data_IF_796048742390
#
_entry.id   IF_796048742390
#
_cell.length_a   1.000
_cell.length_b   1.000
_cell.length_c   1.000
_cell.angle_alpha   90.00
_cell.angle_beta   90.00
_cell.angle_gamma   90.00
#
_symmetry.space_group_name_H-M   'P 1'
#
loop_
_entity.id
_entity.type
_entity.pdbx_description
1 polymer ?
#
# COMPACT_ATOMS: atom_id res chain seq x y z
N UNK A 1 10.66 -0.18 -7.13
CA UNK A 1 9.26 0.36 -7.51
C UNK A 1 9.39 1.25 -8.48
N UNK A 2 8.75 0.98 -9.44
CA UNK A 2 8.33 1.57 -10.62
C UNK A 2 6.59 2.48 -10.39
N UNK A 3 6.73 3.56 -9.83
CA UNK A 3 5.35 4.37 -9.84
C UNK A 3 4.98 5.00 -10.95
N UNK A 4 5.54 5.08 -11.99
CA UNK A 4 5.25 6.00 -13.28
C UNK A 4 4.36 4.98 -14.38
N UNK A 5 4.47 3.63 -13.93
CA UNK A 5 3.72 2.46 -14.47
C UNK A 5 2.38 2.53 -14.11
N UNK A 6 1.85 3.45 -12.61
CA UNK A 6 0.59 3.50 -12.31
C UNK A 6 0.00 4.85 -12.91
N UNK A 7 -1.02 4.48 -13.60
CA UNK A 7 -2.12 5.34 -14.17
C UNK A 7 -2.94 5.73 -12.65
N UNK A 8 -2.75 6.98 -12.33
CA UNK A 8 -4.01 7.87 -11.38
C UNK A 8 -2.93 7.63 -9.98
N UNK A 9 -1.73 7.19 -10.22
CA UNK A 9 -0.82 7.75 -9.48
C UNK A 9 -0.63 8.88 -8.36
N UNK A 10 -0.98 9.60 -7.02
CA UNK A 10 -0.88 10.40 -6.22
C UNK A 10 0.83 10.46 -5.67
N UNK A 11 0.77 9.76 -4.84
CA UNK A 11 1.77 10.03 -3.35
C UNK A 11 2.35 8.20 -3.47
N UNK A 12 3.54 8.03 -3.10
CA UNK A 12 4.09 7.13 -2.03
C UNK A 12 4.84 7.06 -1.17
N UNK A 13 4.86 6.51 -0.06
CA UNK A 13 5.32 6.35 1.30
C UNK A 13 5.79 5.07 1.54
N UNK A 14 7.39 5.09 2.53
CA UNK A 14 7.81 3.80 3.20
C UNK A 14 7.49 3.59 4.54
N UNK A 15 7.59 2.88 5.09
CA UNK A 15 7.49 2.65 6.82
C UNK A 15 8.74 1.91 6.86
N UNK A 16 9.69 2.20 7.84
CA UNK A 16 10.90 1.92 8.22
C UNK A 16 10.28 1.84 9.76
N UNK A 17 10.50 0.54 10.18
CA UNK A 17 9.79 1.04 12.02
C UNK A 17 9.38 1.92 11.97
N UNK A 18 9.33 2.82 12.71
CA UNK A 18 8.25 3.80 13.06
C UNK A 18 8.21 4.69 12.47
N UNK A 19 8.85 5.04 11.41
CA UNK A 19 9.24 5.94 10.46
C UNK A 19 8.40 6.08 9.42
N UNK A 20 7.85 6.88 8.54
CA UNK A 20 7.43 7.06 7.61
C UNK A 20 8.05 8.27 6.15
N UNK A 21 8.27 7.58 5.51
CA UNK A 21 9.20 8.69 4.68
C UNK A 21 8.58 8.69 3.25
N UNK A 22 8.40 9.50 2.77
CA UNK A 22 7.61 9.95 1.28
C UNK A 22 8.52 9.87 0.41
N UNK A 23 8.52 9.15 -0.51
CA UNK A 23 9.07 8.42 -1.49
C UNK A 23 9.47 9.31 -2.94
N UNK A 24 7.34 9.57 -3.07
CA UNK A 24 7.63 9.96 -4.73
C UNK A 24 5.70 10.81 -4.17
N UNK A 25 5.57 11.34 -5.55
CA UNK A 25 4.42 12.23 -5.46
C UNK A 25 3.79 13.78 -5.01
N UNK A 26 2.53 13.87 -4.72
CA UNK A 26 2.48 15.17 -4.26
C UNK A 26 2.05 14.84 -2.58
N UNK A 27 1.76 15.96 -2.03
CA UNK A 27 1.47 16.05 -0.79
C UNK A 27 0.18 15.67 -0.73
N UNK A 28 -0.37 14.74 0.35
CA UNK A 28 -1.39 13.78 0.89
C UNK A 28 -1.56 14.85 2.00
N UNK A 29 -2.83 15.36 2.64
CA UNK A 29 -3.63 16.09 3.55
C UNK A 29 -4.14 15.47 4.27
N UNK A 30 -2.75 14.16 4.98
CA UNK A 30 -4.10 13.17 5.52
C UNK A 30 -2.82 12.85 7.33
N UNK A 31 -2.99 12.96 8.02
CA UNK A 31 -2.29 12.50 9.21
C UNK A 31 -1.49 11.36 8.97
N UNK A 32 -0.32 11.23 8.49
CA UNK A 32 0.13 9.94 8.15
C UNK A 32 0.33 8.87 9.38
N UNK A 33 0.81 9.43 10.60
CA UNK A 33 0.89 8.88 11.77
C UNK A 33 -0.36 7.90 11.98
N UNK A 34 -1.46 8.40 12.04
CA UNK A 34 -3.04 7.76 12.28
C UNK A 34 -3.05 6.73 11.22
N UNK A 35 -2.86 6.83 9.37
CA UNK A 35 -3.00 6.23 8.80
C UNK A 35 -2.55 5.05 8.82
N UNK A 36 -0.90 5.07 9.19
CA UNK A 36 0.12 3.80 9.57
C UNK A 36 -0.60 3.26 10.57
N UNK A 37 -1.11 3.55 11.69
CA UNK A 37 -1.67 2.74 12.79
C UNK A 37 -3.12 2.03 12.11
N UNK A 38 -4.07 2.91 11.63
CA UNK A 38 -5.11 1.93 11.02
C UNK A 38 -4.05 0.61 10.05
N UNK A 39 -3.18 1.13 9.16
CA UNK A 39 -2.76 0.52 8.27
C UNK A 39 -2.32 -1.16 8.74
N UNK A 40 -1.39 -1.03 9.52
CA UNK A 40 -0.63 -2.17 10.79
C UNK A 40 -1.77 -2.36 11.15
N UNK A 41 -2.93 -2.28 12.52
CA UNK A 41 -3.82 -2.86 12.81
C UNK A 41 -5.05 -3.67 11.43
N UNK A 42 -5.41 -3.24 10.27
CA UNK A 42 -5.60 -3.73 9.15
C UNK A 42 -4.54 -4.82 8.49
N UNK A 43 -3.58 -4.70 8.95
CA UNK A 43 -2.38 -5.91 8.46
C UNK A 43 -2.30 -6.94 9.55
N UNK A 44 -2.04 -7.03 10.24
CA UNK A 44 -2.37 -8.06 11.51
C UNK A 44 -3.63 -9.14 11.39
N UNK A 45 -5.17 -7.88 11.89
CA UNK A 45 -6.40 -8.09 11.56
C UNK A 45 -6.48 -9.61 10.53
N UNK A 46 -5.78 -8.78 8.99
CA UNK A 46 -6.09 -10.01 8.02
C UNK A 46 -4.87 -10.94 7.82
N UNK A 47 -3.92 -10.69 8.42
CA UNK A 47 -3.23 -11.92 8.78
C UNK A 47 -3.75 -12.82 9.65
N UNK A 48 -4.31 -12.59 10.55
CA UNK A 48 -4.62 -12.92 11.83
C UNK A 48 -5.81 -14.12 10.99
N UNK A 49 -6.42 -13.58 10.29
CA UNK A 49 -7.72 -14.35 9.70
C UNK A 49 -7.76 -15.14 8.31
N UNK A 50 -6.33 -14.67 7.47
CA UNK A 50 -5.99 -15.27 6.29
C UNK A 50 -5.14 -16.67 7.22
N UNK A 51 -5.22 -16.91 7.75
CA UNK A 51 -3.91 -18.40 8.77
C UNK A 51 -5.15 -18.87 9.26
N UNK A 52 -6.26 -18.09 9.51
CA UNK A 52 -7.55 -19.12 10.18
C UNK A 52 -8.26 -19.50 8.87
N UNK A 53 -8.41 -19.18 7.80
CA UNK A 53 -9.16 -19.77 6.22
C UNK A 53 -7.87 -20.47 5.61
N UNK A 54 -6.94 -20.77 6.11
CA UNK A 54 -5.91 -21.47 5.43
C UNK A 54 -5.33 -20.81 4.03
N UNK A 55 -5.36 -19.85 4.16
CA UNK A 55 -4.71 -18.50 2.87
C UNK A 55 -3.48 -18.24 2.88
N UNK A 56 -2.53 -18.70 3.75
CA UNK A 56 -1.47 -18.08 4.05
C UNK A 56 -0.95 -16.76 4.67
N UNK A 57 -0.30 -16.44 4.39
CA UNK A 57 0.37 -15.18 4.96
C UNK A 57 -0.14 -13.99 3.86
N UNK A 58 -0.76 -12.72 4.49
CA UNK A 58 -1.42 -11.74 4.20
C UNK A 58 -0.18 -11.17 3.64
N UNK A 59 -0.41 -10.49 2.45
CA UNK A 59 0.97 -10.58 1.70
C UNK A 59 0.45 -8.51 1.51
N UNK A 60 -0.38 -7.54 1.65
CA UNK A 60 -1.11 -6.96 1.44
C UNK A 60 -2.42 -6.81 1.07
N UNK A 61 -2.87 -5.05 1.24
CA UNK A 61 -4.37 -5.37 0.78
C UNK A 61 -4.20 -3.33 0.25
N UNK A 62 -5.90 -2.96 -0.28
CA UNK A 62 -6.07 -2.06 -0.99
C UNK A 62 -7.49 -1.91 -0.21
N UNK A 63 -7.32 -0.31 0.02
CA UNK A 63 -8.66 0.44 0.46
C UNK A 63 -9.18 1.40 -0.44
N UNK A 64 -10.48 1.76 -0.46
CA UNK A 64 -11.20 2.34 -1.35
C UNK A 64 -12.23 3.65 -0.76
N UNK A 65 -11.89 4.36 -1.16
CA UNK A 65 -13.17 5.19 -0.82
C UNK A 65 -13.43 6.66 -1.58
N UNK A 66 -14.14 6.52 -2.17
CA UNK A 66 -14.54 7.52 -3.24
C UNK A 66 -13.68 7.03 -4.30
N UNK A 67 -12.81 8.37 -4.80
CA UNK A 67 -12.04 8.53 -5.73
C UNK A 67 -10.46 8.05 -5.13
N UNK A 68 -10.86 8.31 -4.27
CA UNK A 68 -9.14 7.89 -3.49
C UNK A 68 -8.88 6.11 -2.93
N UNK A 69 -7.69 5.69 -3.69
CA UNK A 69 -7.22 4.49 -3.69
C UNK A 69 -5.98 4.25 -2.48
N UNK A 70 -6.03 3.41 -1.90
CA UNK A 70 -5.03 3.48 -0.70
C UNK A 70 -4.21 1.95 -0.40
N UNK A 71 -3.25 1.65 -1.28
CA UNK A 71 -2.53 -0.01 -1.23
C UNK A 71 -1.27 0.68 -0.77
N UNK A 72 -1.43 -1.06 0.09
CA UNK A 72 -0.25 -1.21 1.10
C UNK A 72 0.30 -2.63 1.05
N UNK A 73 1.44 -2.71 0.76
CA UNK A 73 2.51 -3.81 0.67
C UNK A 73 3.71 -3.83 0.55
N UNK A 74 4.75 -4.87 0.86
CA UNK A 74 5.85 -4.56 1.52
C UNK A 74 6.71 -3.38 1.66
N UNK A 75 5.74 -2.80 3.11
CA UNK A 75 6.23 -1.73 3.35
C UNK A 75 5.87 -0.54 2.76
N UNK A 76 5.38 -0.18 1.59
CA UNK A 76 4.87 0.73 1.20
C UNK A 76 3.62 0.87 1.22
N UNK A 77 3.25 2.13 1.16
CA UNK A 77 1.74 2.92 0.96
C UNK A 77 1.82 3.71 -0.25
N UNK A 78 0.83 3.14 -1.03
CA UNK A 78 0.62 3.79 -2.46
C UNK A 78 -1.02 4.90 -2.49
N UNK A 79 -0.93 6.02 -2.64
CA UNK A 79 -2.11 6.38 -2.92
C UNK A 79 -2.46 6.94 -4.70
N UNK A 80 -3.44 6.48 -4.76
CA UNK A 80 -3.97 6.62 -6.31
C UNK A 80 -5.68 7.02 -6.23
N UNK A 81 -5.67 7.78 -7.62
CA UNK A 81 -6.62 7.82 -8.08
C UNK A 81 -7.53 6.68 -8.64
N UNK A 82 -8.46 6.22 -7.51
CA UNK A 82 -9.06 4.64 -7.99
C UNK A 82 -9.99 4.35 -8.80
N UNK A 83 -10.79 5.74 -9.35
CA UNK A 83 -11.38 6.11 -10.89
C UNK A 83 -10.48 5.78 -11.76
N UNK A 84 -8.84 6.26 -11.73
CA UNK A 84 -7.99 6.36 -12.94
C UNK A 84 -7.33 5.20 -13.04
N UNK A 85 -7.85 4.48 -11.63
CA UNK A 85 -5.79 3.42 -11.43
C UNK A 85 -6.36 1.59 -12.61
N UNK A 86 -5.72 1.79 -12.64
CA UNK A 86 -5.29 -0.39 -13.05
C UNK A 86 -4.33 -1.06 -12.06
N UNK A 87 -5.04 -1.39 -11.15
CA UNK A 87 -4.76 -2.21 -9.53
C UNK A 87 -4.06 -3.49 -10.13
N UNK A 88 -4.07 -3.78 -11.28
CA UNK A 88 -2.90 -4.65 -12.14
C UNK A 88 -1.45 -4.39 -12.03
N UNK A 89 -1.25 -3.33 -12.51
CA UNK A 89 -0.04 -2.11 -12.62
C UNK A 89 0.26 -1.61 -11.13
N UNK A 90 -0.44 -1.40 -9.88
CA UNK A 90 0.11 -1.62 -8.98
C UNK A 90 0.28 -2.70 -8.19
N UNK A 91 -0.36 -3.76 -8.51
CA UNK A 91 0.14 -4.84 -8.21
C UNK A 91 1.84 -5.49 -8.54
N UNK A 92 1.94 -4.86 -10.11
CA UNK A 92 3.15 -5.22 -11.06
C UNK A 92 4.53 -4.31 -10.17
N UNK A 93 4.16 -3.37 -9.81
CA UNK A 93 4.97 -2.29 -9.01
C UNK A 93 5.55 -2.99 -8.13
N UNK A 94 4.49 -3.47 -6.73
CA UNK A 94 4.80 -4.15 -5.80
C UNK A 94 5.61 -5.38 -5.37
N UNK A 95 5.17 -5.97 -7.01
CA UNK A 95 6.22 -7.07 -7.10
C UNK A 95 7.51 -7.05 -7.59
N UNK A 96 7.90 -6.28 -7.72
CA UNK A 96 9.49 -5.51 -7.36
C UNK A 96 10.01 -5.00 -6.63
N UNK A 97 9.32 -4.93 -5.81
CA UNK A 97 9.80 -5.01 -4.12
C UNK A 97 9.91 -6.23 -3.67
N UNK A 98 9.20 -6.73 -3.66
CA UNK A 98 9.19 -8.28 -2.52
C UNK A 98 10.29 -8.83 -3.23
N UNK A 99 10.27 -8.54 -5.04
CA UNK A 99 11.28 -10.03 -5.70
C UNK A 99 12.79 -9.26 -4.91
N UNK A 100 13.08 -8.03 -4.75
CA UNK A 100 14.38 -7.46 -4.42
C UNK A 100 14.82 -7.53 -2.95
N UNK A 101 13.70 -7.80 -2.18
CA UNK A 101 14.25 -8.27 -0.52
C UNK A 101 14.19 -9.57 -0.16
N UNK A 102 14.36 -10.57 -0.84
CA UNK A 102 15.17 -12.11 -0.86
C UNK A 102 16.31 -12.17 -1.32
#
# INVERSE_FOLDING_TARGET
MKFDVIPGFRAAYRISGDEVTKVKGEDVNINMKKLVEIIRQNAKIGDEEAKKLDMGTLLGFAMILDDLGIAYMGGYIVFVDALKTNWNKVLEAFKEVVTNEN
#
